data_IF_790241485674
#
_entry.id   IF_790241485674
#
_cell.length_a   1.000
_cell.length_b   1.000
_cell.length_c   1.000
_cell.angle_alpha   90.00
_cell.angle_beta   90.00
_cell.angle_gamma   90.00
#
_symmetry.space_group_name_H-M   'P 1'
#
loop_
_entity.id
_entity.type
_entity.pdbx_description
1 polymer ?
#
# COMPACT_ATOMS: atom_id res chain seq x y z
N UNK A 1 40.04 19.57 -48.46
CA UNK A 1 38.49 19.69 -47.98
C UNK A 1 37.70 18.42 -47.07
N UNK A 2 37.99 18.30 -45.80
CA UNK A 2 37.50 16.90 -45.02
C UNK A 2 36.24 16.98 -44.16
N UNK A 3 35.28 16.10 -44.78
CA UNK A 3 34.47 16.42 -43.99
C UNK A 3 33.67 14.72 -43.72
N UNK A 4 34.07 14.23 -42.17
CA UNK A 4 33.48 13.60 -41.30
C UNK A 4 32.83 13.56 -40.81
N UNK A 5 31.49 13.13 -40.91
CA UNK A 5 30.25 13.22 -40.39
C UNK A 5 29.93 11.70 -39.29
N UNK A 6 29.74 12.32 -38.28
CA UNK A 6 30.05 11.71 -36.91
C UNK A 6 28.31 10.93 -36.77
N UNK A 7 28.83 9.27 -36.99
CA UNK A 7 27.56 8.23 -36.79
C UNK A 7 27.52 7.66 -35.62
N UNK A 8 27.20 8.14 -34.31
CA UNK A 8 27.17 7.82 -32.98
C UNK A 8 26.52 8.24 -31.93
N UNK A 9 25.68 7.35 -31.39
CA UNK A 9 24.70 8.15 -29.94
C UNK A 9 23.61 8.66 -29.99
N UNK A 10 22.35 7.73 -30.74
CA UNK A 10 21.13 7.99 -30.58
C UNK A 10 20.36 6.98 -30.09
N UNK A 11 20.69 5.45 -29.59
CA UNK A 11 20.35 4.70 -29.18
C UNK A 11 19.81 4.30 -27.41
N UNK A 12 20.60 5.16 -26.82
CA UNK A 12 21.30 4.63 -25.43
C UNK A 12 19.80 4.98 -24.43
N UNK A 13 19.24 6.73 -24.65
CA UNK A 13 18.39 7.39 -23.73
C UNK A 13 17.39 6.93 -23.68
N UNK A 14 16.76 6.57 -24.71
CA UNK A 14 15.35 5.56 -24.69
C UNK A 14 14.98 4.47 -24.52
N UNK A 15 16.28 3.42 -23.92
CA UNK A 15 16.39 2.08 -23.18
C UNK A 15 16.74 3.06 -21.78
N UNK A 16 16.99 3.47 -21.54
CA UNK A 16 17.43 4.06 -20.35
C UNK A 16 16.16 4.54 -19.26
N UNK A 17 15.65 5.32 -20.52
CA UNK A 17 14.11 5.95 -19.93
C UNK A 17 13.23 5.07 -19.62
N UNK A 18 12.83 3.68 -20.32
CA UNK A 18 11.65 2.99 -20.31
C UNK A 18 12.42 1.63 -19.48
N UNK A 19 13.46 1.71 -18.76
CA UNK A 19 13.86 1.07 -17.83
C UNK A 19 13.94 1.38 -16.16
N UNK A 20 13.49 3.48 -16.66
CA UNK A 20 13.54 4.04 -15.14
C UNK A 20 12.04 3.96 -14.99
N UNK A 21 11.24 3.86 -16.07
CA UNK A 21 9.83 4.12 -15.72
C UNK A 21 9.41 2.50 -15.32
N UNK A 22 9.74 1.81 -16.02
CA UNK A 22 9.50 0.41 -15.82
C UNK A 22 9.68 -0.23 -14.09
N UNK A 23 11.27 0.68 -13.84
CA UNK A 23 11.46 0.30 -12.35
C UNK A 23 10.88 1.26 -11.52
N UNK A 24 10.17 2.72 -11.70
CA UNK A 24 9.08 3.31 -11.04
C UNK A 24 8.35 2.54 -10.88
N UNK A 25 7.61 1.75 -11.83
CA UNK A 25 6.32 0.72 -11.58
C UNK A 25 6.97 -0.30 -10.48
N UNK A 26 7.77 -0.46 -10.27
CA UNK A 26 8.24 -1.53 -9.24
C UNK A 26 8.28 -0.87 -7.69
N UNK A 27 8.70 0.01 -7.44
CA UNK A 27 8.63 0.98 -6.13
C UNK A 27 7.26 0.66 -5.67
N UNK A 28 6.82 0.19 -5.21
CA UNK A 28 5.33 0.06 -4.66
C UNK A 28 4.89 1.47 -3.97
N UNK A 29 5.10 2.35 -4.57
CA UNK A 29 4.61 3.90 -4.16
C UNK A 29 3.10 4.25 -4.18
N UNK A 30 3.35 3.79 -2.93
CA UNK A 30 1.44 3.68 -2.15
C UNK A 30 0.87 4.95 -2.45
N UNK A 31 -0.01 5.38 -3.49
CA UNK A 31 -0.60 6.96 -3.82
C UNK A 31 -1.56 7.04 -2.85
N UNK A 32 -1.32 8.22 -1.79
CA UNK A 32 -2.48 8.45 -1.16
C UNK A 32 -3.34 9.98 -1.66
N UNK A 33 -4.12 10.04 -1.87
CA UNK A 33 -5.47 10.98 -2.07
C UNK A 33 -6.42 11.97 -0.54
N UNK A 34 -5.62 12.86 -0.92
CA UNK A 34 -6.35 13.71 0.24
C UNK A 34 -7.36 14.40 0.10
N UNK A 35 -8.96 14.53 0.63
CA UNK A 35 -9.84 15.45 0.68
C UNK A 35 -10.17 16.37 2.14
N UNK A 36 -10.39 17.92 1.44
CA UNK A 36 -10.84 18.54 2.29
C UNK A 36 -11.97 19.67 2.52
N UNK A 37 -12.33 19.87 3.19
CA UNK A 37 -13.38 20.66 3.25
C UNK A 37 -13.28 22.18 2.71
N UNK A 38 -14.23 23.29 2.61
CA UNK A 38 -13.99 24.50 2.38
C UNK A 38 -13.08 25.18 3.46
N UNK A 39 -13.53 24.52 4.64
CA UNK A 39 -12.51 25.35 5.52
C UNK A 39 -11.04 24.25 6.09
N UNK A 40 -10.30 23.64 5.06
CA UNK A 40 -9.09 23.66 5.01
C UNK A 40 -9.23 21.98 5.89
N UNK A 41 -10.05 21.26 6.13
CA UNK A 41 -10.39 20.08 7.31
C UNK A 41 -10.07 18.95 6.40
N UNK A 42 -9.30 18.31 6.80
CA UNK A 42 -9.38 16.81 6.06
C UNK A 42 -10.63 16.23 6.44
N UNK A 43 -10.99 15.60 5.27
CA UNK A 43 -12.60 14.95 5.28
C UNK A 43 -12.16 13.55 4.77
N UNK A 44 -11.18 13.58 3.93
CA UNK A 44 -10.39 12.00 3.31
C UNK A 44 -9.48 12.16 2.91
N UNK A 45 -9.44 10.64 3.40
CA UNK A 45 -7.86 10.08 2.82
C UNK A 45 -7.98 8.20 2.40
N UNK A 46 -7.74 8.37 1.19
CA UNK A 46 -7.60 7.46 0.03
C UNK A 46 -6.06 6.67 0.11
N UNK A 47 -6.14 5.17 0.59
CA UNK A 47 -4.58 4.94 0.26
C UNK A 47 -4.80 3.96 -1.09
N UNK A 48 -4.27 4.21 -2.32
CA UNK A 48 -3.99 2.82 -3.23
C UNK A 48 -5.55 2.40 -3.67
N UNK A 49 -6.40 2.87 -3.64
CA UNK A 49 -7.90 2.82 -3.70
C UNK A 49 -8.38 1.42 -2.74
N UNK A 50 -7.45 1.15 -1.83
CA UNK A 50 -7.57 -0.30 -0.99
C UNK A 50 -8.02 0.15 0.50
N UNK A 51 -7.84 1.36 1.07
CA UNK A 51 -8.41 2.22 1.79
C UNK A 51 -8.78 3.25 1.91
N UNK A 52 -9.80 3.81 2.61
CA UNK A 52 -10.31 4.96 2.69
C UNK A 52 -10.52 5.43 4.34
N UNK A 53 -10.10 6.27 4.55
CA UNK A 53 -10.35 6.56 5.91
C UNK A 53 -11.77 8.20 5.49
N UNK A 54 -12.14 8.42 5.82
CA UNK A 54 -13.97 9.64 6.52
C UNK A 54 -14.01 10.25 7.56
N UNK A 55 -13.75 11.79 7.70
CA UNK A 55 -14.34 12.32 8.74
C UNK A 55 -15.15 13.29 8.80
N UNK A 56 -15.90 13.46 9.65
CA UNK A 56 -17.26 14.10 9.81
C UNK A 56 -16.83 15.26 11.08
N UNK A 57 -17.15 16.39 10.58
CA UNK A 57 -17.02 17.78 11.65
C UNK A 57 -18.00 18.43 11.83
N UNK A 58 -18.60 18.73 12.99
CA UNK A 58 -19.79 19.92 13.25
C UNK A 58 -18.98 21.14 12.61
N UNK A 59 -19.67 22.41 12.94
CA UNK A 59 -19.89 23.60 12.41
C UNK A 59 -18.35 24.31 13.19
N UNK A 60 -17.83 23.60 14.42
CA UNK A 60 -17.47 24.22 15.61
C UNK A 60 -16.19 23.53 15.42
N UNK A 61 -15.60 22.74 14.23
CA UNK A 61 -14.49 22.16 14.06
C UNK A 61 -13.99 20.92 14.91
N UNK A 62 -15.07 20.34 15.77
CA UNK A 62 -15.31 19.24 16.68
C UNK A 62 -15.53 18.02 15.75
N UNK A 63 -14.64 17.29 15.53
CA UNK A 63 -14.64 15.84 14.86
C UNK A 63 -16.11 14.81 15.51
N UNK A 64 -17.16 14.66 15.41
CA UNK A 64 -18.52 13.78 15.10
C UNK A 64 -18.13 12.31 14.68
N UNK A 65 -17.29 11.90 14.01
CA UNK A 65 -17.12 10.49 12.53
C UNK A 65 -15.67 10.52 12.16
N UNK A 66 -15.87 9.24 12.72
CA UNK A 66 -14.23 8.92 11.80
C UNK A 66 -14.47 7.34 11.14
N UNK A 67 -15.06 7.29 9.78
CA UNK A 67 -15.12 5.86 9.45
C UNK A 67 -14.26 5.47 8.43
N UNK A 68 -13.49 4.06 8.55
CA UNK A 68 -12.54 4.07 7.59
C UNK A 68 -13.40 2.89 6.96
N UNK A 69 -12.84 2.57 5.46
CA UNK A 69 -13.36 1.45 4.69
C UNK A 69 -12.70 1.04 4.02
N UNK A 70 -12.46 -0.48 3.31
CA UNK A 70 -11.68 -0.92 2.72
C UNK A 70 -10.55 -1.38 3.70
N UNK A 71 -10.69 -1.90 5.24
CA UNK A 71 -10.19 -2.13 6.06
C UNK A 71 -10.93 -4.06 5.70
N UNK A 72 -9.83 -4.90 5.33
CA UNK A 72 -11.14 -6.24 4.99
C UNK A 72 -11.30 -6.75 6.59
N UNK A 73 -12.50 -7.28 6.71
CA UNK A 73 -12.46 -7.91 7.60
C UNK A 73 -12.30 -9.38 7.78
N UNK A 74 -11.51 -9.78 6.65
CA UNK A 74 -11.16 -11.15 7.08
C UNK A 74 -10.12 -11.36 7.61
N UNK A 75 -10.30 -12.45 8.49
CA UNK A 75 -8.86 -12.73 9.58
C UNK A 75 -7.43 -13.82 9.16
N UNK A 76 -6.67 -12.50 9.23
CA UNK A 76 -5.43 -13.44 8.39
C UNK A 76 -4.64 -12.08 6.71
N UNK A 77 -6.16 -11.93 6.43
CA UNK A 77 -5.52 -10.42 5.17
C UNK A 77 -4.87 -9.56 5.79
N UNK A 78 -3.93 -9.47 5.61
CA UNK A 78 -2.52 -8.55 6.96
C UNK A 78 -2.39 -7.42 5.61
N UNK A 79 -2.77 -7.96 4.02
CA UNK A 79 -2.37 -6.65 3.30
C UNK A 79 -3.67 -5.66 2.73
N UNK A 80 -4.95 -5.86 3.35
CA UNK A 80 -6.02 -5.85 3.36
C UNK A 80 -6.70 -5.47 2.11
N UNK A 81 -6.20 -6.53 1.05
CA UNK A 81 -6.72 -6.63 -0.23
C UNK A 81 -8.36 -7.31 -0.41
N UNK A 82 -8.83 -7.49 0.62
CA UNK A 82 -9.86 -8.91 0.75
C UNK A 82 -9.70 -10.21 0.69
N UNK A 83 -8.80 -10.44 -0.16
CA UNK A 83 -8.16 -11.83 -0.06
C UNK A 83 -7.02 -12.55 1.31
N UNK A 84 -7.87 -13.74 0.85
CA UNK A 84 -6.95 -14.44 1.91
C UNK A 84 -5.47 -15.01 0.93
N UNK A 85 -4.36 -15.08 0.80
CA UNK A 85 -3.28 -15.14 -0.40
C UNK A 85 -1.64 -15.34 0.44
N UNK A 86 -1.09 -16.26 -0.67
CA UNK A 86 -0.15 -16.53 0.16
C UNK A 86 1.01 -14.92 -0.11
N UNK A 87 0.38 -13.94 -0.01
CA UNK A 87 0.70 -12.28 -0.49
C UNK A 87 0.90 -12.00 1.02
N UNK A 88 -0.07 -12.64 2.04
CA UNK A 88 -0.30 -12.30 2.90
C UNK A 88 0.24 -12.62 4.05
N UNK A 89 0.78 -14.01 3.81
CA UNK A 89 1.90 -14.78 4.47
C UNK A 89 3.79 -13.96 4.46
N UNK A 90 3.53 -13.46 2.92
CA UNK A 90 4.75 -13.00 2.58
C UNK A 90 4.88 -11.60 3.51
N UNK A 91 3.69 -10.68 3.46
CA UNK A 91 3.57 -9.53 4.06
C UNK A 91 4.22 -9.97 6.01
N UNK A 92 3.46 -10.89 6.07
CA UNK A 92 3.87 -11.14 7.60
C UNK A 92 5.07 -11.48 8.03
N UNK A 93 5.73 -12.04 6.98
CA UNK A 93 7.09 -12.60 7.27
C UNK A 93 8.13 -10.87 7.13
N UNK A 94 7.64 -10.02 6.43
CA UNK A 94 7.88 -8.90 5.98
C UNK A 94 8.17 -8.53 7.77
N UNK A 95 6.89 -8.00 8.33
CA UNK A 95 6.78 -7.41 9.65
C UNK A 95 7.87 -8.25 10.75
N UNK A 96 8.14 -9.25 10.63
CA UNK A 96 8.50 -10.14 11.53
C UNK A 96 10.07 -9.62 10.98
N UNK A 97 10.33 -9.62 10.34
CA UNK A 97 11.92 -9.44 9.80
C UNK A 97 12.09 -7.91 10.17
N UNK A 98 11.27 -7.30 10.56
CA UNK A 98 11.64 -5.55 11.08
C UNK A 98 11.50 -4.52 10.31
N UNK A 99 9.90 -4.93 8.68
CA UNK A 99 10.15 -3.96 7.84
C UNK A 99 8.42 -3.36 8.74
N UNK A 100 8.42 -2.20 8.55
CA UNK A 100 7.13 -1.59 8.86
C UNK A 100 6.24 -1.29 8.39
N UNK A 101 5.00 -1.64 9.07
CA UNK A 101 4.17 -2.06 8.04
C UNK A 101 2.89 -1.30 8.89
N UNK A 102 1.66 -0.64 8.51
CA UNK A 102 0.31 -0.01 9.23
C UNK A 102 -0.36 -1.63 9.94
N UNK A 103 0.01 -1.61 10.57
CA UNK A 103 -1.02 -2.58 11.59
C UNK A 103 -2.40 -2.41 11.10
N UNK A 104 -2.78 -4.16 10.17
CA UNK A 104 -3.96 -3.96 10.31
C UNK A 104 -4.94 -5.11 11.50
N UNK A 105 -5.91 -4.47 12.38
CA UNK A 105 -5.86 -5.44 13.51
C UNK A 105 -7.30 -6.70 13.50
N UNK A 106 -7.58 -6.42 12.26
CA UNK A 106 -8.37 -7.58 11.91
C UNK A 106 -7.35 -8.64 11.21
N UNK A 107 -6.23 -8.46 10.84
CA UNK A 107 -4.89 -9.39 10.26
C UNK A 107 -4.48 -10.29 11.69
N UNK A 108 -4.00 -9.89 12.66
CA UNK A 108 -4.16 -10.25 14.21
C UNK A 108 -5.00 -11.33 14.16
N UNK A 109 -3.92 -12.42 14.23
CA UNK A 109 -5.22 -13.39 14.63
C UNK A 109 -5.22 -14.54 15.80
N UNK A 110 -4.22 -13.68 16.07
CA UNK A 110 -3.75 -14.49 17.93
C UNK A 110 -4.21 -13.34 19.43
N UNK A 111 -4.36 -12.20 18.59
CA UNK A 111 -4.57 -11.46 19.61
C UNK A 111 -3.58 -10.72 20.01
N UNK A 112 -2.24 -11.07 19.78
CA UNK A 112 -1.00 -9.99 20.45
C UNK A 112 -0.43 -8.71 20.16
N UNK A 113 -1.34 -8.10 19.70
CA UNK A 113 -1.11 -7.07 18.64
C UNK A 113 -0.53 -6.83 17.86
N UNK A 114 0.41 -7.27 17.37
CA UNK A 114 1.38 -7.64 16.24
C UNK A 114 1.08 -8.70 15.08
N UNK A 115 1.89 -8.29 14.47
CA UNK A 115 1.85 -9.28 12.89
C UNK A 115 3.26 -9.95 12.78
N UNK A 116 3.11 -11.07 12.70
CA UNK A 116 4.16 -11.73 12.78
C UNK A 116 4.06 -13.76 12.18
N UNK A 117 4.72 -14.28 12.88
CA UNK A 117 4.96 -16.23 12.32
C UNK A 117 3.52 -16.59 12.52
N UNK A 118 2.68 -15.95 13.67
CA UNK A 118 1.48 -16.92 13.93
C UNK A 118 0.54 -16.06 12.55
N UNK A 119 0.56 -15.10 11.92
CA UNK A 119 -0.54 -14.90 11.19
C UNK A 119 -0.14 -15.78 9.50
N UNK A 120 1.39 -16.27 9.27
CA UNK A 120 2.03 -16.09 7.96
C UNK A 120 1.60 -17.83 8.47
N UNK A 121 1.46 -18.37 9.82
CA UNK A 121 1.19 -20.05 9.52
C UNK A 121 -0.50 -19.98 9.24
N UNK A 122 -0.77 -19.29 9.53
CA UNK A 122 -2.53 -19.32 10.01
C UNK A 122 -2.98 -18.82 8.14
N UNK A 123 -2.43 -17.99 7.39
CA UNK A 123 -2.53 -17.60 5.85
C UNK A 123 -1.96 -19.19 5.26
N UNK A 124 -0.56 -19.67 5.54
CA UNK A 124 -0.48 -21.03 4.94
C UNK A 124 -1.31 -22.07 5.38
N UNK A 125 -1.96 -22.37 6.46
CA UNK A 125 -2.70 -23.43 6.65
C UNK A 125 -4.27 -23.14 6.06
N UNK A 126 -5.25 -21.98 5.51
CA UNK A 126 -5.95 -21.62 5.12
C UNK A 126 -6.06 -21.45 4.06
N UNK A 127 -5.01 -21.13 3.12
CA UNK A 127 -4.79 -20.77 1.26
C UNK A 127 -4.38 -21.89 0.95
N UNK A 128 -4.45 -23.36 1.70
CA UNK A 128 -3.65 -24.76 0.97
C UNK A 128 -4.62 -25.66 0.34
N UNK A 129 -5.98 -25.34 0.43
CA UNK A 129 -7.23 -26.13 -0.36
C UNK A 129 -8.12 -25.05 -1.24
#
# INVERSE_FOLDING_TARGET
MKISANFGKKQTTAAALLFCLCLAQYLGAVVVNYTYDDAGRLVGAEYDGKKAIRYDYDNAGNLLSRAVTGISNLKGDVNADGELTLADAVESLKVQAGFNMVMNLPADVNGDGKIGLPEAVYVLQNEAD
#
